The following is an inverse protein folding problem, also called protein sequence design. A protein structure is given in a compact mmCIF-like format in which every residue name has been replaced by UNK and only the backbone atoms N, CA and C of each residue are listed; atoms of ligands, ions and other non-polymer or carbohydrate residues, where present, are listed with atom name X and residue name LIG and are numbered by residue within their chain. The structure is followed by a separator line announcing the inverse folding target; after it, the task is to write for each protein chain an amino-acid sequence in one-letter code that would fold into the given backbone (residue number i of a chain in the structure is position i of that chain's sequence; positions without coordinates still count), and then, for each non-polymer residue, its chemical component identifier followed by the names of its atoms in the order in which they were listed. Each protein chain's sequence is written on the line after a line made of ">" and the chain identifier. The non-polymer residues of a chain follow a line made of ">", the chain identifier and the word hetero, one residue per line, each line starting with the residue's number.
data_IF_248822746705
#
_entry.id   IF_248822746705
#
_cell.length_a   1.000
_cell.length_b   1.000
_cell.length_c   1.000
_cell.angle_alpha   90.00
_cell.angle_beta   90.00
_cell.angle_gamma   90.00
#
_symmetry.space_group_name_H-M   'P 1'
#
loop_
_entity.id
_entity.type
_entity.pdbx_description
1 polymer ?
#
# COMPACT_ATOMS: atom_id res chain seq x y z
N UNK A 1 -25.75 20.19 2.64
CA UNK A 1 -25.93 19.18 2.67
C UNK A 1 -24.76 18.45 4.15
N UNK A 2 -25.57 18.16 5.28
CA UNK A 2 -24.85 17.86 6.55
C UNK A 2 -24.49 16.85 6.63
N UNK A 3 -23.20 16.83 7.03
CA UNK A 3 -22.49 15.13 6.68
C UNK A 3 -22.21 14.78 8.03
N UNK A 4 -22.82 13.25 8.75
CA UNK A 4 -23.28 13.13 10.21
C UNK A 4 -21.69 13.20 10.57
N UNK A 5 -21.61 13.56 12.25
CA UNK A 5 -20.32 13.70 12.43
C UNK A 5 -19.65 12.74 12.58
N UNK A 6 -19.99 11.40 12.67
CA UNK A 6 -19.61 9.85 12.40
C UNK A 6 -19.20 9.79 10.92
N UNK A 7 -19.67 10.29 9.81
CA UNK A 7 -18.88 10.37 8.73
C UNK A 7 -17.78 11.20 8.52
N UNK A 8 -17.65 11.93 9.34
CA UNK A 8 -16.08 12.97 9.21
C UNK A 8 -15.19 12.87 10.42
N UNK A 9 -15.95 11.87 11.31
CA UNK A 9 -14.62 10.45 12.09
C UNK A 9 -14.19 9.76 11.59
N UNK A 10 -14.89 9.29 10.56
CA UNK A 10 -14.70 7.77 10.25
C UNK A 10 -13.52 8.13 8.87
N UNK A 11 -13.62 9.32 8.08
CA UNK A 11 -13.02 9.98 6.77
C UNK A 11 -11.65 10.50 7.85
N UNK A 12 -11.33 10.66 8.64
CA UNK A 12 -10.62 11.32 9.56
C UNK A 12 -9.66 10.20 9.92
N UNK A 13 -10.18 8.94 10.35
CA UNK A 13 -9.43 7.72 10.77
C UNK A 13 -9.15 7.05 9.60
N UNK A 14 -9.50 6.78 8.57
CA UNK A 14 -9.59 6.08 7.25
C UNK A 14 -8.21 6.66 6.47
N UNK A 15 -8.09 8.22 6.52
CA UNK A 15 -7.35 9.31 6.51
C UNK A 15 -6.09 9.08 6.97
N UNK A 16 -5.87 8.65 8.28
CA UNK A 16 -5.14 8.41 9.41
C UNK A 16 -4.19 7.39 9.17
N UNK A 17 -5.05 6.06 8.91
CA UNK A 17 -4.86 4.81 9.23
C UNK A 17 -4.00 4.42 7.52
N UNK A 18 -4.24 5.13 6.45
CA UNK A 18 -3.79 4.89 5.14
C UNK A 18 -2.54 5.76 5.11
N UNK A 19 -2.18 7.49 6.28
CA UNK A 19 -1.01 8.12 6.01
C UNK A 19 -0.20 6.79 7.08
N UNK A 20 -0.43 6.37 8.11
CA UNK A 20 0.51 5.72 9.00
C UNK A 20 0.95 4.40 8.28
N UNK A 21 0.06 3.46 7.13
CA UNK A 21 0.63 2.79 6.60
C UNK A 21 2.07 3.10 5.30
N UNK A 22 1.23 4.44 4.72
CA UNK A 22 1.91 4.49 3.69
C UNK A 22 3.67 4.75 4.10
N UNK A 23 3.13 5.90 5.57
CA UNK A 23 4.50 6.16 6.21
C UNK A 23 5.88 4.92 6.38
N UNK A 24 4.94 3.80 7.40
CA UNK A 24 5.27 2.33 7.19
C UNK A 24 5.82 2.00 6.21
N UNK A 25 5.40 1.75 4.82
CA UNK A 25 5.71 1.58 3.89
C UNK A 25 6.85 1.96 3.06
N UNK A 26 6.55 3.04 3.25
CA UNK A 26 7.60 4.22 2.90
C UNK A 26 9.13 3.66 3.53
N UNK A 27 9.05 4.08 5.17
CA UNK A 27 10.07 3.72 5.80
C UNK A 27 10.73 2.36 5.18
N UNK A 28 9.87 1.45 5.72
CA UNK A 28 10.23 -0.27 5.40
C UNK A 28 10.70 -0.32 3.90
N UNK A 29 10.49 -0.09 2.88
CA UNK A 29 10.77 -0.32 1.49
C UNK A 29 12.22 0.40 1.43
N UNK A 30 12.74 1.53 2.63
CA UNK A 30 13.94 2.61 2.34
C UNK A 30 15.04 1.69 2.54
N UNK A 31 14.72 0.68 4.27
CA UNK A 31 15.36 -0.25 4.96
C UNK A 31 15.89 -1.07 3.93
N UNK A 32 14.78 -1.37 3.05
CA UNK A 32 14.77 -2.66 2.38
C UNK A 32 16.27 -2.63 1.08
N UNK A 33 15.72 -0.93 0.92
CA UNK A 33 17.11 -0.98 -0.57
C UNK A 33 18.33 -1.10 0.64
N UNK A 34 18.38 -0.10 1.52
CA UNK A 34 20.09 0.08 2.23
C UNK A 34 20.40 -0.93 2.50
N UNK A 35 19.85 -2.17 2.93
CA UNK A 35 20.29 -3.57 3.37
C UNK A 35 20.33 -4.36 2.34
N UNK A 36 19.42 -4.08 1.30
CA UNK A 36 19.00 -4.92 0.16
C UNK A 36 18.63 -6.27 0.81
N UNK A 37 17.75 -6.26 1.45
CA UNK A 37 16.69 -6.71 2.03
C UNK A 37 15.27 -7.48 0.94
N UNK A 38 15.83 -8.41 0.40
CA UNK A 38 14.58 -8.81 -0.45
C UNK A 38 13.44 -8.94 0.60
N UNK A 39 13.61 -10.19 1.55
CA UNK A 39 12.52 -10.49 2.42
C UNK A 39 11.99 -9.48 2.95
N UNK A 40 12.27 -8.46 3.43
CA UNK A 40 11.78 -6.93 3.76
C UNK A 40 11.03 -6.29 2.72
N UNK A 41 11.74 -6.34 1.57
CA UNK A 41 10.80 -5.64 0.12
C UNK A 41 9.94 -6.23 0.05
N UNK A 42 9.31 -7.87 0.13
CA UNK A 42 8.42 -8.70 -0.11
C UNK A 42 7.31 -8.36 0.55
N UNK A 43 7.33 -8.02 2.21
CA UNK A 43 7.14 -8.00 3.31
C UNK A 43 6.27 -6.73 3.14
N UNK A 44 6.69 -5.19 2.77
CA UNK A 44 6.26 -4.38 2.36
C UNK A 44 5.51 -4.12 1.21
N UNK A 45 5.68 -4.67 -0.34
CA UNK A 45 5.02 -5.30 -0.92
C UNK A 45 3.77 -5.63 -0.80
N UNK A 46 3.52 -6.72 0.37
CA UNK A 46 2.09 -7.86 0.85
C UNK A 46 1.15 -6.65 1.61
N UNK A 47 2.44 -5.94 2.44
CA UNK A 47 1.89 -4.87 3.29
C UNK A 47 0.76 -3.59 2.34
N UNK A 48 1.59 -3.30 0.67
CA UNK A 48 0.90 -2.72 0.49
C UNK A 48 -0.52 -2.82 -0.63
N UNK A 49 0.03 -4.34 -0.97
CA UNK A 49 -1.41 -5.54 -1.57
C UNK A 49 -2.53 -5.51 -0.78
N UNK A 50 -2.27 -5.54 0.37
CA UNK A 50 -3.34 -5.69 2.07
C UNK A 50 -3.89 -4.63 2.10
N UNK A 51 -3.07 -3.83 2.30
CA UNK A 51 -3.88 -2.14 1.98
C UNK A 51 -4.94 -1.62 1.24
N UNK A 52 -4.65 -2.01 -0.14
CA UNK A 52 -5.11 -1.32 -1.31
C UNK A 52 -6.46 -2.25 -1.46
N UNK A 53 -6.33 -4.12 -0.39
CA UNK A 53 -7.74 -4.67 -0.66
C UNK A 53 -8.55 -4.32 0.22
N UNK A 54 -7.85 -3.74 1.28
CA UNK A 54 -8.65 -3.21 2.54
C UNK A 54 -9.99 -1.88 1.85
N UNK A 55 -9.02 -0.78 1.38
CA UNK A 55 -9.47 0.22 0.80
C UNK A 55 -10.27 -0.35 -0.34
N UNK A 56 -10.26 -0.82 -1.46
CA UNK A 56 -11.18 -1.62 -2.14
C UNK A 56 -12.54 -1.96 -1.46
N UNK A 57 -12.18 -3.02 -0.89
CA UNK A 57 -13.27 -4.00 0.20
C UNK A 57 -13.94 -2.43 0.95
N UNK A 58 -13.36 -1.70 1.76
CA UNK A 58 -14.29 -0.22 2.01
C UNK A 58 -14.78 0.21 1.06
N UNK A 59 -14.60 0.25 -0.10
CA UNK A 59 -15.70 1.19 -1.33
C UNK A 59 -16.44 0.30 -1.66
N UNK A 60 -16.59 -0.51 -1.36
CA UNK A 60 -17.68 -1.64 -2.14
C UNK A 60 -18.63 -1.66 -0.69
N UNK A 61 -18.93 -1.47 0.43
CA UNK A 61 -19.61 -1.58 1.13
C UNK A 61 -19.69 -0.15 1.93
N UNK A 62 -21.20 -0.07 2.38
CA UNK A 62 -21.79 1.03 3.11
C UNK A 62 -21.03 0.82 4.62
N UNK A 63 -21.53 2.07 5.44
CA UNK A 63 -21.09 2.26 6.96
C UNK A 63 -21.54 1.34 7.83
N UNK A 64 -22.96 1.48 7.63
CA UNK A 64 -23.47 0.54 8.29
C UNK A 64 -23.21 -0.85 8.03
N UNK A 65 -23.09 -1.62 7.03
CA UNK A 65 -22.67 -2.84 6.75
C UNK A 65 -21.38 -3.43 7.56
N UNK A 66 -20.30 -2.36 7.65
CA UNK A 66 -19.36 -2.78 8.74
C UNK A 66 -19.47 -2.54 9.98
N UNK A 67 -20.47 -1.55 10.37
CA UNK A 67 -20.29 -1.52 11.78
C UNK A 67 -21.45 -2.37 12.27
N UNK A 68 -22.30 -3.28 11.14
CA UNK A 68 -22.89 -4.99 11.59
C UNK A 68 -22.25 -6.03 11.42
N UNK A 69 -20.92 -5.76 10.58
CA UNK A 69 -20.33 -6.46 10.40
C UNK A 69 -19.15 -7.07 11.75
N UNK A 70 -18.60 -6.04 12.08
CA UNK A 70 -17.71 -5.97 13.06
C UNK A 70 -18.40 -5.73 14.78
N UNK A 71 -17.71 -6.34 16.00
CA UNK A 71 -18.29 -6.56 16.99
C UNK A 71 -18.09 -5.13 17.73
N UNK A 72 -19.12 -4.78 18.34
CA UNK A 72 -19.67 -3.22 19.04
C UNK A 72 -18.09 -2.76 19.94
N UNK A 73 -17.53 -3.83 20.19
CA UNK A 73 -15.95 -3.22 20.90
C UNK A 73 -14.77 -3.45 20.22
N UNK A 74 -14.76 -3.62 18.59
CA UNK A 74 -13.70 -3.63 18.09
C UNK A 74 -12.75 -1.82 17.98
N UNK A 75 -14.64 -1.11 17.81
CA UNK A 75 -13.69 0.38 17.56
C UNK A 75 -13.00 0.87 19.02
N UNK A 76 -13.59 0.99 20.30
CA UNK A 76 -12.84 1.01 21.53
C UNK A 76 -11.07 0.57 21.49
N UNK A 77 -11.52 -0.89 21.43
CA UNK A 77 -10.25 -1.73 21.62
C UNK A 77 -8.63 -1.04 20.65
N UNK A 78 -9.30 -0.99 19.31
CA UNK A 78 -8.26 0.04 18.61
C UNK A 78 -8.33 0.84 18.34
N UNK A 79 -8.84 1.97 19.47
CA UNK A 79 -8.44 3.12 19.52
C UNK A 79 -7.59 3.34 21.36
N UNK A 80 -7.97 2.06 22.20
CA UNK A 80 -7.26 2.27 23.23
C UNK A 80 -5.79 1.57 22.35
N UNK A 81 -5.41 0.86 21.55
CA UNK A 81 -4.10 0.07 21.27
C UNK A 81 -3.48 1.26 20.95
N UNK A 82 -4.05 2.00 19.97
CA UNK A 82 -2.96 3.14 19.37
C UNK A 82 -2.74 4.54 20.33
N UNK A 83 -3.57 4.31 21.73
CA UNK A 83 -3.25 5.37 22.48
C UNK A 83 -2.39 5.24 23.43
N UNK A 84 -1.95 3.76 23.63
CA UNK A 84 -1.01 3.43 24.21
C UNK A 84 0.26 3.37 23.82
N UNK A 85 0.42 2.38 22.07
CA UNK A 85 1.32 2.82 21.41
C UNK A 85 2.39 4.36 21.33
N UNK A 86 1.23 5.30 21.55
CA UNK A 86 1.46 7.30 20.79
C UNK A 86 2.31 6.90 22.46
N UNK A 87 1.90 6.50 23.51
CA UNK A 87 2.07 6.72 24.74
C UNK A 87 3.62 6.27 25.06
N UNK A 88 4.05 5.08 24.62
CA UNK A 88 5.31 4.41 24.45
C UNK A 88 6.16 5.09 23.80
N UNK A 89 5.81 5.88 22.40
CA UNK A 89 6.35 6.57 21.54
C UNK A 89 7.24 7.51 22.32
N UNK A 90 6.57 8.65 23.34
CA UNK A 90 6.98 9.42 23.80
C UNK A 90 7.10 8.91 25.65
N UNK A 91 7.26 7.62 25.78
CA UNK A 91 7.84 7.55 26.93
C UNK A 91 9.27 7.28 26.76
N UNK A 92 10.19 6.59 25.87
CA UNK A 92 10.80 6.05 25.18
C UNK A 92 12.57 6.87 25.82
N UNK A 93 11.93 7.84 26.93
CA UNK A 93 13.26 8.43 27.92
C UNK A 93 13.20 8.53 28.77
N UNK A 94 12.03 7.32 29.88
CA UNK A 94 11.91 7.17 31.32
C UNK A 94 11.76 5.74 31.53
N UNK A 95 12.64 4.70 32.06
CA UNK A 95 12.59 4.26 32.90
C UNK A 95 11.55 2.58 32.18
N UNK A 96 12.16 1.59 32.76
CA UNK A 96 11.86 0.18 31.95
C UNK A 96 10.41 -0.51 32.42
N UNK A 97 10.05 -0.15 33.42
CA UNK A 97 9.05 -0.79 34.41
C UNK A 97 7.80 -0.15 33.61
N UNK A 98 7.60 0.74 33.29
CA UNK A 98 6.59 1.95 32.46
C UNK A 98 6.36 1.27 31.06
N UNK A 99 7.46 1.03 30.11
CA UNK A 99 7.45 0.16 29.20
C UNK A 99 6.91 -1.21 28.93
N UNK A 100 7.57 -2.12 29.95
CA UNK A 100 7.04 -3.07 30.24
C UNK A 100 5.94 -3.59 30.25
N UNK A 101 5.13 -2.92 30.73
CA UNK A 101 3.69 -2.96 31.66
C UNK A 101 2.95 -2.09 30.26
N UNK A 102 3.36 -1.20 29.53
CA UNK A 102 2.99 -0.77 28.24
C UNK A 102 2.87 -1.78 26.67
N UNK A 103 3.99 -2.46 27.25
CA UNK A 103 4.34 -3.78 25.70
C UNK A 103 3.37 -4.75 25.92
N UNK A 104 2.87 -5.04 27.83
CA UNK A 104 2.11 -6.10 27.79
C UNK A 104 0.85 -5.91 27.50
N UNK A 105 0.24 -3.94 27.67
CA UNK A 105 -0.88 -3.97 26.98
C UNK A 105 -1.08 -3.81 25.78
N UNK A 106 -0.57 -3.47 24.56
CA UNK A 106 -0.43 -3.66 23.28
C UNK A 106 -0.96 -5.25 22.81
N UNK A 107 0.01 -5.33 23.68
CA UNK A 107 -0.19 -7.70 23.46
C UNK A 107 -1.54 -7.94 23.76
N UNK A 108 -1.90 -7.71 24.62
CA UNK A 108 -3.51 -8.08 25.48
C UNK A 108 -4.52 -7.26 24.29
N UNK A 109 -3.99 -6.37 23.60
CA UNK A 109 -5.29 -5.24 23.07
C UNK A 109 -5.05 -6.11 21.20
N UNK A 110 -3.67 -6.25 20.67
CA UNK A 110 -3.20 -7.01 19.60
C UNK A 110 -4.06 -8.10 19.78
N UNK A 111 -4.29 -9.20 20.76
CA UNK A 111 -4.74 -10.47 20.89
C UNK A 111 -6.42 -10.14 20.76
N UNK A 112 -6.77 -9.33 21.72
CA UNK A 112 -8.78 -9.10 21.42
C UNK A 112 -8.35 -8.46 19.76
N UNK A 113 -8.39 -7.73 19.49
CA UNK A 113 -8.35 -7.47 18.31
C UNK A 113 -8.26 -8.39 17.26
N UNK A 114 -7.60 -9.68 17.49
CA UNK A 114 -7.07 -11.17 16.49
C UNK A 114 -8.43 -11.76 16.53
N UNK A 115 -9.12 -12.06 18.31
CA UNK A 115 -10.34 -12.45 18.20
C UNK A 115 -11.34 -12.29 17.70
N UNK A 116 -11.20 -10.86 17.76
CA UNK A 116 -12.76 -9.52 17.32
C UNK A 116 -12.75 -9.80 15.33
N UNK A 117 -11.61 -9.91 14.70
CA UNK A 117 -11.39 -9.54 13.84
C UNK A 117 -11.71 -11.21 13.22
N UNK A 118 -11.18 -12.38 13.93
CA UNK A 118 -11.51 -13.65 13.37
C UNK A 118 -13.09 -14.40 13.44
N UNK A 119 -13.47 -13.58 14.58
CA UNK A 119 -15.26 -13.47 14.70
C UNK A 119 -15.69 -12.82 13.45
N UNK A 120 -15.35 -11.70 13.00
CA UNK A 120 -15.70 -11.38 11.97
C UNK A 120 -15.53 -11.39 10.37
N UNK A 121 -14.91 -12.76 10.73
CA UNK A 121 -13.85 -13.46 9.07
C UNK A 121 -12.76 -12.33 8.46
N UNK A 122 -12.34 -11.40 9.47
CA UNK A 122 -11.61 -10.45 8.92
C UNK A 122 -10.12 -11.20 9.02
N UNK A 123 -9.90 -12.35 9.17
CA UNK A 123 -7.94 -12.83 9.56
C UNK A 123 -7.29 -12.14 8.34
N UNK A 124 -6.28 -11.56 8.15
CA UNK A 124 -5.07 -11.46 7.55
C UNK A 124 -4.08 -12.52 8.00
N UNK A 125 -3.62 -13.24 7.01
CA UNK A 125 -3.05 -14.72 7.10
C UNK A 125 -1.60 -13.95 7.10
N UNK A 126 -0.98 -13.40 8.05
CA UNK A 126 0.56 -13.35 8.43
C UNK A 126 1.30 -14.73 8.76
N UNK A 127 1.70 -15.11 8.16
CA UNK A 127 2.63 -16.65 8.78
C UNK A 127 4.00 -16.47 7.95
N UNK A 128 4.87 -15.76 9.04
CA UNK A 128 6.28 -15.27 8.87
C UNK A 128 7.48 -16.35 8.20
N UNK A 129 6.69 -17.80 8.41
CA UNK A 129 7.88 -18.50 7.67
C UNK A 129 7.62 -19.46 6.52
N UNK A 130 6.93 -18.30 5.75
CA UNK A 130 6.75 -18.73 4.14
C UNK A 130 6.57 -17.48 3.22
N UNK A 131 7.06 -16.28 3.58
CA UNK A 131 7.51 -15.15 2.17
C UNK A 131 8.02 -16.18 0.84
N UNK A 132 8.92 -16.87 1.13
CA UNK A 132 9.34 -17.38 -0.42
C UNK A 132 8.90 -18.23 -0.90
N UNK A 133 7.67 -19.41 -0.51
CA UNK A 133 6.97 -19.85 -1.24
C UNK A 133 5.42 -19.10 -1.42
N UNK A 134 5.38 -17.89 -0.49
CA UNK A 134 4.26 -17.43 -1.05
C UNK A 134 4.65 -16.38 -2.23
N UNK A 135 5.66 -16.11 -2.46
CA UNK A 135 5.95 -15.30 -3.55
C UNK A 135 5.97 -16.27 -5.05
N UNK A 136 6.40 -17.70 -4.87
CA UNK A 136 6.93 -18.48 -5.71
C UNK A 136 5.11 -18.90 -5.91
N UNK A 137 4.71 -18.98 -5.25
CA UNK A 137 2.72 -19.49 -5.31
C UNK A 137 2.33 -17.96 -6.39
N UNK A 138 2.70 -17.39 -5.65
CA UNK A 138 2.09 -15.67 -6.20
C UNK A 138 2.34 -15.51 -7.50
N UNK A 139 3.76 -15.78 -7.61
CA UNK A 139 4.04 -15.57 -9.51
C UNK A 139 3.89 -16.89 -9.98
N UNK A 140 3.37 -18.28 -9.42
CA UNK A 140 3.47 -19.25 -9.72
C UNK A 140 1.93 -19.18 -10.96
N UNK A 141 1.31 -18.15 -9.95
CA UNK A 141 -0.18 -18.05 -10.66
C UNK A 141 -0.67 -17.28 -11.89
N UNK A 142 1.07 -16.52 -12.07
CA UNK A 142 0.94 -15.51 -13.42
C UNK A 142 1.18 -16.54 -14.66
N UNK A 143 0.91 -16.04 -15.76
CA UNK A 143 1.34 -16.63 -16.81
C UNK A 143 2.34 -16.13 -17.21
N UNK A 144 3.33 -17.26 -17.97
CA UNK A 144 4.82 -17.00 -18.39
C UNK A 144 4.87 -15.54 -19.07
N UNK A 145 4.01 -14.68 -19.83
CA UNK A 145 3.77 -14.03 -20.88
C UNK A 145 3.42 -12.06 -19.96
N UNK A 146 3.31 -12.47 -18.30
CA UNK A 146 2.73 -11.65 -18.00
C UNK A 146 3.72 -11.09 -16.83
N UNK A 147 3.33 -9.75 -16.21
CA UNK A 147 4.00 -9.21 -15.17
C UNK A 147 3.03 -8.30 -14.18
N UNK A 148 2.92 -8.39 -12.93
CA UNK A 148 2.65 -7.28 -11.96
C UNK A 148 3.32 -6.58 -11.44
N UNK A 149 2.82 -5.20 -11.89
CA UNK A 149 3.74 -4.04 -11.30
C UNK A 149 2.82 -3.40 -10.29
N UNK A 150 3.69 -3.40 -9.47
CA UNK A 150 2.59 -2.64 -7.66
C UNK A 150 3.13 -1.31 -7.67
N UNK A 151 2.65 -0.33 -8.15
CA UNK A 151 3.06 1.03 -7.62
C UNK A 151 2.56 1.55 -6.55
N UNK A 152 3.73 2.00 -5.56
CA UNK A 152 2.76 2.74 -4.30
C UNK A 152 4.17 4.41 -4.39
N UNK A 153 2.74 5.36 -4.12
CA UNK A 153 2.91 6.65 -4.15
C UNK A 153 3.19 7.35 -2.39
N UNK A 154 4.58 7.31 -2.19
CA UNK A 154 5.17 7.89 -1.53
C UNK A 154 5.23 9.60 -1.32
N UNK A 155 5.21 10.41 -0.07
CA UNK A 155 5.39 11.62 -0.13
C UNK A 155 6.95 12.00 -0.56
N UNK A 156 7.93 11.45 -0.03
CA UNK A 156 9.25 11.69 -0.36
C UNK A 156 10.21 10.93 -1.42
N UNK A 157 9.24 9.58 -1.65
CA UNK A 157 10.02 9.10 -2.47
C UNK A 157 8.51 7.61 -3.06
N UNK A 158 8.49 7.30 -4.16
CA UNK A 158 7.67 6.32 -4.57
C UNK A 158 8.42 4.93 -4.52
N UNK A 159 7.50 3.86 -4.78
CA UNK A 159 8.06 2.21 -4.79
C UNK A 159 7.47 1.97 -5.70
N UNK A 160 7.91 0.74 -6.99
CA UNK A 160 7.64 0.04 -8.04
C UNK A 160 8.18 -1.88 -6.96
N UNK A 161 7.61 -2.47 -6.83
CA UNK A 161 7.59 -4.07 -7.12
C UNK A 161 6.96 -4.56 -8.67
N UNK A 162 8.30 -5.32 -8.77
CA UNK A 162 7.76 -6.15 -9.90
C UNK A 162 7.62 -7.65 -9.81
N UNK A 163 6.59 -8.30 -10.06
CA UNK A 163 6.34 -9.67 -9.79
C UNK A 163 6.16 -10.44 -10.92
N UNK A 164 6.91 -11.22 -11.28
CA UNK A 164 6.55 -12.02 -12.47
C UNK A 164 7.26 -13.78 -12.39
N UNK A 165 6.45 -14.81 -12.80
CA UNK A 165 6.88 -16.39 -12.69
C UNK A 165 7.82 -16.81 -11.42
N UNK A 166 9.18 -15.97 -12.14
CA UNK A 166 10.49 -16.27 -11.61
C UNK A 166 11.29 -14.89 -11.43
N UNK A 167 10.66 -14.40 -11.37
CA UNK A 167 11.34 -12.76 -10.79
C UNK A 167 10.65 -11.70 -9.72
N UNK A 168 11.62 -11.44 -8.38
CA UNK A 168 10.70 -10.78 -7.83
C UNK A 168 11.65 -9.11 -7.84
N UNK A 169 11.17 -8.26 -8.45
CA UNK A 169 12.50 -7.10 -7.81
C UNK A 169 11.51 -5.85 -7.74
N UNK A 170 12.53 -4.77 -6.87
CA UNK A 170 12.14 -3.51 -6.25
C UNK A 170 12.23 -2.52 -6.76
N UNK A 171 11.76 -1.30 -6.66
CA UNK A 171 12.59 -0.11 -7.29
C UNK A 171 12.05 1.20 -6.75
N UNK A 172 13.63 2.46 -6.43
CA UNK A 172 12.75 3.46 -6.05
C UNK A 172 12.25 4.32 -7.39
N UNK A 173 11.23 4.81 -7.10
CA UNK A 173 10.70 6.10 -8.02
C UNK A 173 10.49 7.27 -7.70
N UNK A 174 10.77 8.88 -8.07
CA UNK A 174 10.45 9.79 -8.25
C UNK A 174 9.05 9.93 -6.92
N UNK A 175 9.19 10.96 -6.29
CA UNK A 175 8.46 11.18 -5.29
C UNK A 175 7.21 11.27 -5.80
N UNK A 176 5.93 11.44 -5.15
CA UNK A 176 4.86 11.44 -5.30
C UNK A 176 4.54 12.47 -6.40
N UNK A 177 4.49 14.05 -5.70
CA UNK A 177 4.46 15.16 -6.59
C UNK A 177 4.56 15.10 -7.58
N UNK A 178 5.82 14.62 -7.87
CA UNK A 178 6.38 14.90 -9.83
C UNK A 178 5.84 13.45 -10.17
N UNK A 179 5.30 12.49 -10.17
CA UNK A 179 4.52 11.66 -10.85
C UNK A 179 3.29 12.28 -11.28
N UNK A 180 2.84 12.67 -10.15
CA UNK A 180 1.09 13.02 -10.28
C UNK A 180 1.17 14.39 -11.08
N UNK A 181 2.47 14.81 -11.17
CA UNK A 181 2.70 16.15 -12.08
C UNK A 181 2.71 15.69 -13.24
N UNK A 182 3.45 14.82 -13.63
CA UNK A 182 3.61 14.32 -15.02
C UNK A 182 2.26 13.44 -15.29
N UNK A 183 1.79 12.76 -14.61
CA UNK A 183 0.40 12.17 -14.95
C UNK A 183 -0.58 12.97 -15.25
N UNK A 184 -0.73 14.49 -14.63
CA UNK A 184 -1.79 15.25 -14.84
C UNK A 184 -1.64 15.94 -15.95
N UNK A 185 -0.10 15.99 -16.76
CA UNK A 185 0.31 16.86 -17.51
C UNK A 185 -0.37 15.75 -18.88
N UNK A 186 0.41 14.56 -18.90
CA UNK A 186 -0.30 13.80 -19.78
C UNK A 186 -1.54 13.83 -19.98
N UNK A 187 -2.53 13.30 -19.09
CA UNK A 187 -3.92 13.79 -19.22
C UNK A 187 -4.30 14.45 -20.05
N UNK A 188 -4.26 15.76 -19.72
CA UNK A 188 -4.57 17.13 -20.32
C UNK A 188 -4.25 17.00 -21.68
N UNK A 189 -2.98 16.81 -21.85
CA UNK A 189 -2.47 16.80 -23.42
C UNK A 189 -3.29 15.67 -23.97
N UNK A 190 -3.48 13.84 -23.88
CA UNK A 190 -4.06 13.50 -24.72
C UNK A 190 -5.99 13.83 -24.44
N UNK A 191 -6.77 14.50 -23.60
CA UNK A 191 -7.98 15.35 -23.23
C UNK A 191 -7.94 16.28 -24.84
N UNK A 192 -6.88 17.14 -25.22
CA UNK A 192 -7.07 18.40 -25.64
C UNK A 192 -6.37 17.65 -26.84
N UNK A 193 -6.15 16.48 -27.66
CA UNK A 193 -5.31 16.09 -28.68
C UNK A 193 -4.11 16.76 -29.09
N UNK A 194 -3.19 17.32 -28.22
CA UNK A 194 -2.29 18.00 -27.95
C UNK A 194 -1.07 17.04 -28.69
N UNK A 195 -0.28 17.62 -29.72
CA UNK A 195 1.05 17.39 -30.53
C UNK A 195 1.67 15.97 -29.45
N UNK A 196 2.03 17.59 -28.42
CA UNK A 196 2.83 17.28 -26.86
C UNK A 196 2.47 15.72 -26.46
N UNK A 197 1.16 15.26 -26.25
CA UNK A 197 0.84 14.12 -25.84
C UNK A 197 2.53 13.05 -25.65
N UNK A 198 2.42 12.71 -26.95
CA UNK A 198 3.48 11.70 -26.60
C UNK A 198 4.92 11.95 -26.19
N UNK A 199 5.11 13.17 -26.30
CA UNK A 199 6.23 13.53 -25.12
C UNK A 199 6.01 13.70 -23.44
N UNK A 200 4.85 14.22 -23.32
CA UNK A 200 4.01 14.11 -21.67
C UNK A 200 4.04 12.19 -21.49
N UNK A 201 3.56 11.17 -22.02
CA UNK A 201 3.47 10.24 -22.04
C UNK A 201 4.84 9.60 -21.92
N UNK A 202 6.01 9.65 -22.82
CA UNK A 202 7.34 9.22 -22.25
C UNK A 202 7.97 9.77 -21.38
N UNK A 203 7.96 10.71 -20.46
CA UNK A 203 8.21 11.18 -19.37
C UNK A 203 7.77 10.63 -18.26
N UNK A 204 6.33 10.31 -18.15
CA UNK A 204 5.42 9.74 -17.39
C UNK A 204 6.19 7.93 -17.79
N UNK A 205 6.05 7.69 -18.82
CA UNK A 205 6.14 6.01 -18.69
C UNK A 205 8.12 5.99 -18.15
N UNK A 206 8.62 7.20 -18.36
CA UNK A 206 10.34 6.90 -17.77
C UNK A 206 10.10 7.07 -16.28
N UNK A 207 9.30 7.74 -15.85
CA UNK A 207 9.28 7.86 -14.84
C UNK A 207 8.94 6.95 -13.50
N UNK A 208 8.00 6.23 -14.37
CA UNK A 208 7.30 4.39 -13.57
C UNK A 208 8.13 3.50 -14.26
N UNK A 209 8.49 3.58 -15.12
CA UNK A 209 9.01 2.53 -15.75
C UNK A 209 10.47 2.24 -16.42
N UNK A 210 11.24 3.10 -16.37
CA UNK A 210 12.62 3.22 -16.87
C UNK A 210 13.77 2.12 -15.91
N UNK A 211 13.13 1.42 -14.77
CA UNK A 211 14.00 0.80 -14.15
C UNK A 211 13.60 -0.67 -13.78
N UNK A 212 12.68 -1.20 -14.81
CA UNK A 212 11.50 -2.56 -15.08
C UNK A 212 13.32 -3.21 -16.33
N UNK A 213 13.61 -4.32 -15.78
CA UNK A 213 14.60 -5.61 -16.40
C UNK A 213 13.96 -5.89 -17.67
N UNK A 214 14.66 -5.85 -18.51
CA UNK A 214 14.27 -6.07 -19.83
C UNK A 214 13.46 -7.13 -19.92
N UNK A 215 13.78 -8.74 -19.58
CA UNK A 215 13.21 -9.86 -19.59
C UNK A 215 11.60 -9.41 -19.13
N UNK A 216 10.87 -8.34 -18.05
CA UNK A 216 9.70 -7.75 -17.96
C UNK A 216 9.34 -7.31 -19.02
N UNK A 217 10.39 -6.35 -18.98
CA UNK A 217 9.47 -4.89 -20.42
C UNK A 217 9.34 -5.88 -21.27
N UNK A 218 9.97 -7.07 -22.08
CA UNK A 218 9.17 -7.87 -22.72
C UNK A 218 8.01 -8.70 -22.99
N UNK A 219 8.04 -8.36 -21.76
CA UNK A 219 6.02 -9.34 -21.36
C UNK A 219 4.88 -8.68 -22.20
N UNK A 220 3.81 -9.49 -22.59
CA UNK A 220 3.18 -9.45 -23.74
C UNK A 220 2.20 -8.57 -22.43
N UNK A 221 1.35 -8.74 -21.22
CA UNK A 221 0.99 -8.49 -20.47
C UNK A 221 1.07 -7.75 -19.02
N UNK A 222 0.93 -6.36 -18.93
CA UNK A 222 1.48 -6.18 -17.81
C UNK A 222 -0.34 -6.06 -17.28
N UNK A 223 -0.33 -6.03 -15.38
CA UNK A 223 -0.92 -6.35 -14.59
C UNK A 223 -0.23 -5.29 -13.94
N UNK A 224 -1.16 -3.84 -13.71
CA UNK A 224 -1.24 -2.27 -13.19
C UNK A 224 -1.84 -2.50 -11.37
N UNK A 225 -1.35 -2.36 -10.72
CA UNK A 225 -1.77 -2.29 -9.19
C UNK A 225 -1.69 -0.88 -8.69
N UNK A 226 -1.86 0.12 -8.97
CA UNK A 226 -2.12 1.35 -9.13
C UNK A 226 -2.66 2.42 -7.79
N UNK A 227 -1.64 3.11 -7.32
CA UNK A 227 -2.52 4.42 -6.49
C UNK A 227 -3.52 5.45 -6.87
N UNK A 228 -4.15 5.76 -5.99
CA UNK A 228 -5.34 6.87 -6.47
C UNK A 228 -4.62 7.75 -7.98
N UNK A 229 -4.14 8.58 -7.69
CA UNK A 229 -3.58 9.32 -8.56
C UNK A 229 -3.01 8.94 -9.78
N UNK A 230 -2.85 7.77 -10.37
CA UNK A 230 -2.67 6.88 -11.69
C UNK A 230 -3.90 6.22 -11.80
N UNK A 231 -4.75 5.73 -11.19
CA UNK A 231 -6.32 5.18 -11.59
C UNK A 231 -6.65 6.08 -12.79
N UNK A 232 -6.77 7.14 -13.35
CA UNK A 232 -7.22 8.15 -13.73
C UNK A 232 -6.18 8.50 -15.24
N UNK A 233 -5.34 7.84 -14.90
CA UNK A 233 -4.16 7.82 -16.46
C UNK A 233 -4.86 7.04 -17.91
N UNK A 234 -4.45 7.82 -19.02
CA UNK A 234 -5.11 6.39 -20.00
C UNK A 234 -3.64 6.05 -20.43
N UNK A 235 -3.70 5.02 -19.90
CA UNK A 235 -2.42 3.42 -20.00
C UNK A 235 -2.38 3.59 -21.40
N UNK A 236 -3.80 3.03 -22.11
CA UNK A 236 -3.33 2.45 -23.35
C UNK A 236 -2.88 3.75 -24.67
N UNK A 237 -2.99 5.17 -24.31
CA UNK A 237 -2.41 6.14 -25.24
C UNK A 237 -0.72 6.09 -24.09
N UNK A 238 -0.76 5.30 -23.38
CA UNK A 238 0.77 5.40 -22.78
C UNK A 238 1.71 4.75 -23.62
N UNK A 239 2.37 5.25 -24.57
CA UNK A 239 2.90 4.25 -25.77
C UNK A 239 4.17 3.69 -24.77
N UNK A 240 5.00 2.94 -24.99
CA UNK A 240 5.84 2.26 -24.51
C UNK A 240 7.18 3.37 -25.41
N UNK A 241 7.69 3.75 -24.34
CA UNK A 241 9.09 4.61 -24.98
C UNK A 241 10.02 4.29 -25.98
#
# INVERSE_FOLDING_TARGET
>A
MNILPADAFRQSTENHMHEVYSEFISLATQISYERNDRKLALITFQIAEENRAASLRALERTPEEWHSMLPADYWPALAQLHSEEAALLRASGNGSTGQEAGRSRIQELNLRLTELEARAGLQSTWDDADTSAGLRALGGRLSPHSALLSIHLGESQSHLWVLAKDCFEYHRLPPRREIAAAADRFKEAVRAGDPDASRAGETLYRALFASIPAGVSGKRDWILAVDSDLIRVPWPALGAG
#
